data_IF_391554404773
#
_entry.id   IF_391554404773
#
_cell.length_a   1.000
_cell.length_b   1.000
_cell.length_c   1.000
_cell.angle_alpha   90.00
_cell.angle_beta   90.00
_cell.angle_gamma   90.00
#
_symmetry.space_group_name_H-M   'P 1'
#
loop_
_entity.id
_entity.type
_entity.pdbx_description
1 polymer ?
#
# COMPACT_ATOMS: atom_id res chain seq x y z
N UNK A 1 -47.75 2.30 15.42
CA UNK A 1 -46.76 1.84 14.38
C UNK A 1 -45.02 2.15 14.75
N UNK A 2 -44.79 1.50 15.24
CA UNK A 2 -43.60 1.63 16.55
C UNK A 2 -42.12 1.66 15.69
N UNK A 3 -41.41 2.51 16.39
CA UNK A 3 -40.08 2.33 16.19
C UNK A 3 -39.84 1.39 15.51
N UNK A 4 -39.56 0.79 14.50
CA UNK A 4 -38.39 0.42 13.58
C UNK A 4 -37.09 1.01 12.96
N UNK A 5 -37.02 1.66 13.91
CA UNK A 5 -35.43 2.07 13.93
C UNK A 5 -34.51 1.39 13.93
N UNK A 6 -33.94 0.47 12.62
CA UNK A 6 -32.70 -0.33 12.36
C UNK A 6 -32.02 -0.02 13.55
N UNK A 7 -31.43 -1.08 14.83
CA UNK A 7 -30.43 -0.79 15.43
C UNK A 7 -29.07 -1.42 13.94
N UNK A 8 -28.41 -0.70 13.67
CA UNK A 8 -27.46 -0.98 12.74
C UNK A 8 -26.34 -1.54 13.76
N UNK A 9 -26.36 -2.93 14.17
CA UNK A 9 -25.55 -3.68 14.63
C UNK A 9 -23.97 -3.29 14.41
N UNK A 10 -23.53 -2.50 15.26
CA UNK A 10 -21.84 -2.24 15.14
C UNK A 10 -20.91 -3.40 15.37
N UNK A 11 -20.80 -3.89 14.40
CA UNK A 11 -19.54 -5.25 14.34
C UNK A 11 -18.79 -4.44 16.08
N UNK A 12 -18.20 -5.78 16.81
CA UNK A 12 -17.23 -5.54 17.90
C UNK A 12 -16.27 -4.88 17.71
N UNK A 13 -15.45 -4.34 18.52
CA UNK A 13 -13.90 -3.91 17.99
C UNK A 13 -13.30 -5.61 18.26
N UNK A 14 -11.89 -5.25 17.14
CA UNK A 14 -11.65 -6.38 16.76
C UNK A 14 -11.93 -7.95 16.75
N UNK A 15 -13.21 -7.95 16.05
CA UNK A 15 -13.43 -9.27 15.35
C UNK A 15 -12.56 -9.02 14.23
N UNK A 16 -12.21 -8.71 13.21
CA UNK A 16 -11.15 -9.19 12.33
C UNK A 16 -9.63 -8.32 12.25
N UNK A 17 -9.15 -10.05 12.56
CA UNK A 17 -7.63 -10.00 12.35
C UNK A 17 -6.70 -10.10 11.38
N UNK A 18 -5.89 -9.16 10.60
CA UNK A 18 -5.60 -9.63 9.37
C UNK A 18 -3.61 -9.60 10.08
N UNK A 19 -3.24 -10.61 9.39
CA UNK A 19 -1.12 -10.55 9.88
C UNK A 19 -0.93 -10.75 8.05
N UNK A 20 -0.01 -9.96 7.69
CA UNK A 20 0.91 -9.43 6.93
C UNK A 20 1.96 -8.69 6.90
N UNK A 21 2.55 -8.48 5.69
CA UNK A 21 3.92 -7.59 5.83
C UNK A 21 3.13 -5.99 5.42
N UNK A 22 3.32 -5.21 6.75
CA UNK A 22 3.33 -4.23 6.56
C UNK A 22 4.32 -3.30 5.82
N UNK A 23 3.84 -2.68 4.41
CA UNK A 23 5.12 -2.35 3.64
C UNK A 23 4.95 -0.79 3.73
N UNK A 24 5.85 0.02 3.32
CA UNK A 24 5.89 1.48 3.47
C UNK A 24 6.11 1.71 1.60
N UNK A 25 5.50 1.84 0.80
CA UNK A 25 5.40 1.93 -0.92
C UNK A 25 5.84 3.63 -1.21
N UNK A 26 7.18 3.86 -2.21
CA UNK A 26 7.56 4.72 -2.26
C UNK A 26 6.98 4.91 -3.55
N UNK A 27 6.01 6.01 -3.52
CA UNK A 27 5.44 6.05 -5.26
C UNK A 27 5.91 7.66 -5.59
N UNK A 28 6.73 7.31 -6.84
CA UNK A 28 7.20 8.51 -7.53
C UNK A 28 6.69 8.15 -9.13
N UNK A 29 7.05 9.34 -9.85
CA UNK A 29 7.03 9.71 -11.11
C UNK A 29 8.20 9.84 -11.79
N UNK A 30 8.11 8.63 -12.60
CA UNK A 30 9.61 8.65 -13.44
C UNK A 30 9.68 8.49 -14.71
N UNK A 31 10.75 8.28 -15.57
CA UNK A 31 10.71 8.57 -16.88
C UNK A 31 10.90 7.15 -17.40
N UNK A 32 10.60 6.98 -18.57
CA UNK A 32 10.80 5.35 -19.91
C UNK A 32 12.36 4.88 -19.00
N UNK A 33 13.75 6.20 -19.42
CA UNK A 33 15.02 6.29 -19.07
C UNK A 33 15.20 5.09 -17.56
N UNK A 34 14.50 5.95 -16.41
CA UNK A 34 14.68 5.39 -15.27
C UNK A 34 14.59 3.80 -15.17
N UNK A 35 13.11 3.43 -15.87
CA UNK A 35 12.72 1.90 -15.89
C UNK A 35 14.41 1.41 -16.24
N UNK A 36 14.19 1.73 -17.77
CA UNK A 36 15.40 0.77 -18.42
C UNK A 36 16.92 0.98 -17.33
N UNK A 37 17.20 1.81 -16.66
CA UNK A 37 18.69 1.76 -16.11
C UNK A 37 18.70 0.96 -14.70
N UNK A 38 17.44 0.75 -14.07
CA UNK A 38 16.62 -0.34 -13.56
C UNK A 38 16.62 -1.76 -13.53
N UNK A 39 16.74 -1.76 -15.06
CA UNK A 39 16.20 -3.80 -15.42
C UNK A 39 14.72 -3.56 -15.29
N UNK A 40 13.88 -3.10 -15.11
CA UNK A 40 12.17 -3.03 -15.04
C UNK A 40 11.30 -2.63 -15.76
N UNK A 41 10.37 -3.97 -16.15
CA UNK A 41 9.79 -4.08 -17.12
C UNK A 41 8.24 -2.87 -16.79
N UNK A 42 7.40 -2.90 -17.35
CA UNK A 42 6.36 -1.86 -17.10
C UNK A 42 5.37 -3.02 -15.92
N UNK A 43 4.66 -2.64 -15.00
CA UNK A 43 4.07 -3.15 -14.28
C UNK A 43 4.76 -4.12 -13.68
N UNK A 44 5.50 -4.55 -13.47
CA UNK A 44 6.88 -5.72 -13.08
C UNK A 44 5.89 -5.68 -11.39
N UNK A 45 6.58 -6.87 -11.07
CA UNK A 45 6.38 -6.82 -9.26
C UNK A 45 7.63 -8.10 -9.03
N UNK A 46 8.58 -7.18 -8.44
CA UNK A 46 9.99 -7.48 -8.14
C UNK A 46 10.14 -7.25 -6.99
N UNK A 47 11.33 -8.42 -6.11
CA UNK A 47 11.47 -8.28 -4.82
C UNK A 47 12.82 -7.82 -5.02
N UNK A 48 13.06 -6.69 -3.69
CA UNK A 48 14.34 -6.19 -3.90
C UNK A 48 15.30 -7.07 -3.65
N UNK A 49 16.38 -7.35 -4.73
CA UNK A 49 17.74 -7.49 -4.50
C UNK A 49 18.37 -6.75 -4.05
N UNK A 50 19.46 -6.99 -3.39
CA UNK A 50 21.05 -6.02 -2.88
C UNK A 50 21.51 -5.34 -3.72
N UNK A 51 21.02 -5.46 -5.19
CA UNK A 51 21.37 -4.55 -6.41
C UNK A 51 20.19 -2.91 -6.60
N UNK A 52 18.99 -3.85 -5.95
CA UNK A 52 18.42 -2.28 -5.92
C UNK A 52 18.05 -1.75 -4.71
N UNK A 53 18.64 -2.17 -3.57
CA UNK A 53 18.60 -1.12 -2.80
C UNK A 53 18.94 0.40 -2.66
N UNK A 54 19.99 0.93 -3.81
CA UNK A 54 20.30 1.98 -4.29
C UNK A 54 19.02 2.80 -4.78
N UNK A 55 18.25 1.81 -5.12
CA UNK A 55 17.56 2.76 -6.65
C UNK A 55 16.28 3.33 -5.06
N UNK A 56 15.63 2.66 -4.24
CA UNK A 56 15.15 3.45 -3.20
C UNK A 56 15.71 5.17 -2.21
N UNK A 57 17.27 5.19 -2.48
CA UNK A 57 17.45 6.43 -2.10
C UNK A 57 17.63 7.01 -3.27
N UNK A 58 18.11 6.76 -4.59
CA UNK A 58 17.96 7.48 -5.88
C UNK A 58 16.64 8.01 -6.19
N UNK A 59 15.42 7.50 -5.81
CA UNK A 59 14.04 7.90 -5.79
C UNK A 59 13.51 9.21 -4.94
N UNK A 60 14.44 8.92 -3.46
CA UNK A 60 13.71 9.63 -2.49
C UNK A 60 14.60 11.26 -2.42
N UNK A 61 16.03 10.97 -2.98
CA UNK A 61 17.05 12.36 -3.51
C UNK A 61 16.51 12.98 -5.35
N UNK A 62 16.10 12.55 -6.01
CA UNK A 62 15.73 13.04 -7.18
C UNK A 62 14.50 13.02 -8.09
N UNK A 63 13.64 12.85 -7.08
CA UNK A 63 12.10 12.33 -7.86
C UNK A 63 11.24 13.24 -6.12
N UNK A 64 10.31 13.53 -6.94
CA UNK A 64 8.93 13.96 -5.74
C UNK A 64 8.01 12.71 -5.72
N UNK A 65 8.05 12.46 -4.50
CA UNK A 65 8.13 10.85 -3.87
C UNK A 65 6.95 11.00 -3.06
N UNK A 66 6.07 10.29 -3.36
CA UNK A 66 4.32 10.04 -1.69
C UNK A 66 5.08 8.68 -0.99
N UNK A 67 5.09 9.19 -0.04
CA UNK A 67 5.38 7.70 1.09
C UNK A 67 3.45 6.95 1.39
N UNK A 68 3.47 6.21 1.14
CA UNK A 68 2.34 5.64 1.77
C UNK A 68 2.34 4.34 2.20
N UNK A 69 1.39 4.02 3.50
CA UNK A 69 1.06 2.63 3.83
C UNK A 69 0.78 1.72 3.00
N UNK A 70 1.33 0.53 2.55
CA UNK A 70 1.25 -0.52 1.71
C UNK A 70 1.20 -1.65 2.47
N UNK A 71 1.36 -2.38 1.91
CA UNK A 71 1.28 -4.21 2.22
C UNK A 71 0.00 -4.98 1.85
N UNK A 72 -0.10 -5.91 0.95
CA UNK A 72 -1.68 -6.10 0.37
C UNK A 72 -2.46 -6.62 1.64
N UNK A 73 -2.50 -7.34 3.03
CA UNK A 73 -3.45 -7.29 4.29
C UNK A 73 -3.65 -5.72 4.54
N UNK A 74 -2.63 -4.93 4.95
CA UNK A 74 -3.16 -3.93 5.63
C UNK A 74 -3.88 -2.78 4.64
N UNK A 75 -3.70 -2.99 2.99
CA UNK A 75 -4.40 -2.53 2.33
C UNK A 75 -6.15 -3.24 2.41
N UNK A 76 -6.66 -4.37 2.01
CA UNK A 76 -7.35 -4.81 2.38
C UNK A 76 -7.94 -4.45 3.75
N UNK A 77 -7.37 -4.38 5.06
CA UNK A 77 -7.90 -4.50 6.10
C UNK A 77 -8.37 -2.93 6.43
N UNK A 78 -7.18 -2.26 6.01
CA UNK A 78 -7.96 -0.50 5.84
C UNK A 78 -9.25 -0.09 4.65
N UNK A 79 -9.27 -1.09 3.74
CA UNK A 79 -10.48 -0.66 3.02
C UNK A 79 -11.73 -1.25 3.96
N UNK A 80 -11.64 -2.76 4.25
CA UNK A 80 -12.79 -3.16 5.16
C UNK A 80 -13.17 -2.36 6.69
N UNK A 81 -12.27 -1.80 6.81
CA UNK A 81 -12.64 -1.04 8.46
C UNK A 81 -13.88 0.29 7.97
N UNK A 82 -13.34 0.60 6.70
CA UNK A 82 -13.67 1.92 6.44
C UNK A 82 -15.54 2.19 6.21
N UNK A 83 -16.30 1.50 6.36
CA UNK A 83 -17.75 1.43 6.54
C UNK A 83 -18.17 0.16 7.75
N UNK A 84 -17.61 -0.13 8.73
CA UNK A 84 -17.88 -0.64 9.78
C UNK A 84 -18.51 -0.19 10.82
#
# INVERSE_FOLDING_TARGET
MSDMDEVKERCPEGILLGCGNPLLDIQAQVSHDFLEKWDMKENDAILADDQRIPLFEELVDNHEVSFIPGGATQNALRVCQVNS
#
